data_IF_987432988774
#
_entry.id   IF_987432988774
#
_cell.length_a   1.000
_cell.length_b   1.000
_cell.length_c   1.000
_cell.angle_alpha   90.00
_cell.angle_beta   90.00
_cell.angle_gamma   90.00
#
_symmetry.space_group_name_H-M   'P 1'
#
loop_
_entity.id
_entity.type
_entity.pdbx_description
1 polymer ?
#
# COMPACT_ATOMS: atom_id res chain seq x y z
N UNK A 1 17.07 -6.38 11.85
CA UNK A 1 16.48 -5.98 10.38
C UNK A 1 15.07 -6.52 10.13
N UNK A 2 14.49 -5.50 10.02
CA UNK A 2 13.03 -6.13 9.75
C UNK A 2 13.28 -6.90 7.84
N UNK A 3 12.98 -7.76 8.21
CA UNK A 3 13.14 -9.07 6.82
C UNK A 3 11.95 -8.85 6.03
N UNK A 4 11.02 -8.56 6.26
CA UNK A 4 9.62 -8.35 6.02
C UNK A 4 8.86 -7.16 5.89
N UNK A 5 8.23 -6.87 4.68
CA UNK A 5 7.40 -5.46 4.40
C UNK A 5 6.37 -6.00 4.06
N UNK A 6 4.87 -5.73 4.56
CA UNK A 6 3.61 -5.62 4.80
C UNK A 6 2.90 -4.20 3.72
N UNK A 7 2.51 -4.74 2.72
CA UNK A 7 1.72 -3.82 1.76
C UNK A 7 0.21 -3.61 1.84
N UNK A 8 -0.41 -2.91 2.13
CA UNK A 8 -1.84 -2.75 1.57
C UNK A 8 -2.52 -2.11 0.61
N UNK A 9 -4.07 -2.55 0.49
CA UNK A 9 -4.65 -1.47 -0.92
C UNK A 9 -6.05 -2.04 -0.29
N UNK A 10 -7.00 -0.49 -1.00
CA UNK A 10 -8.37 -0.98 -0.94
C UNK A 10 -9.38 -1.41 -2.33
N UNK A 11 -9.67 -2.56 -1.87
CA UNK A 11 -10.60 -3.81 -2.70
C UNK A 11 -11.63 -2.70 -3.40
N UNK A 12 -11.72 -1.46 -3.92
CA UNK A 12 -12.85 -0.55 -4.28
C UNK A 12 -13.70 -1.24 -5.55
N UNK A 13 -13.05 -1.06 -6.91
CA UNK A 13 -13.90 -0.88 -7.96
C UNK A 13 -13.76 -2.27 -8.47
N UNK A 14 -12.78 -3.05 -8.71
CA UNK A 14 -12.51 -4.41 -9.43
C UNK A 14 -11.47 -4.79 -8.42
N UNK A 15 -12.39 -5.92 -7.03
CA UNK A 15 -11.27 -6.83 -6.36
C UNK A 15 -10.29 -7.66 -6.97
N UNK A 16 -11.04 -8.20 -7.69
CA UNK A 16 -10.13 -9.49 -8.03
C UNK A 16 -8.89 -9.11 -8.81
N UNK A 17 -9.18 -8.12 -9.88
CA UNK A 17 -8.22 -7.26 -10.59
C UNK A 17 -7.36 -6.87 -9.87
N UNK A 18 -7.53 -6.03 -9.17
CA UNK A 18 -6.84 -5.30 -8.02
C UNK A 18 -5.77 -6.18 -6.85
N UNK A 19 -6.47 -7.51 -6.37
CA UNK A 19 -5.75 -8.72 -6.11
C UNK A 19 -4.62 -8.91 -6.70
N UNK A 20 -4.76 -9.38 -8.13
CA UNK A 20 -3.57 -9.86 -9.04
C UNK A 20 -2.82 -8.65 -9.73
N UNK A 21 -3.30 -7.57 -9.46
CA UNK A 21 -2.16 -6.36 -9.62
C UNK A 21 -1.23 -5.90 -8.09
N UNK A 22 -1.49 -6.12 -7.26
CA UNK A 22 -0.93 -6.37 -5.76
C UNK A 22 -0.05 -7.17 -5.40
N UNK A 23 -0.81 -8.66 -5.65
CA UNK A 23 0.11 -9.73 -6.40
C UNK A 23 1.41 -9.37 -7.31
N UNK A 24 1.51 -9.07 -8.35
CA UNK A 24 2.04 -8.66 -9.40
C UNK A 24 3.09 -7.25 -8.84
N UNK A 25 2.44 -6.77 -8.08
CA UNK A 25 3.70 -5.33 -7.61
C UNK A 25 4.51 -5.54 -6.35
N UNK A 26 3.89 -6.99 -5.13
CA UNK A 26 4.68 -7.33 -4.52
C UNK A 26 5.86 -7.86 -4.62
N UNK A 27 5.37 -8.98 -5.79
CA UNK A 27 6.50 -9.90 -6.47
C UNK A 27 7.51 -8.84 -7.10
N UNK A 28 7.39 -8.11 -7.21
CA UNK A 28 8.43 -7.16 -8.63
C UNK A 28 9.08 -6.73 -7.09
N UNK A 29 8.05 -5.88 -5.51
CA UNK A 29 9.32 -5.05 -5.05
C UNK A 29 10.57 -6.37 -4.35
N UNK A 30 9.93 -7.50 -3.62
CA UNK A 30 10.74 -8.25 -3.39
C UNK A 30 11.95 -8.79 -4.26
N UNK A 31 11.75 -8.72 -5.34
CA UNK A 31 13.04 -9.14 -6.19
C UNK A 31 13.91 -7.98 -6.08
N UNK A 32 13.02 -6.56 -6.34
CA UNK A 32 14.10 -5.43 -6.40
C UNK A 32 14.78 -4.77 -4.97
N UNK A 33 14.14 -5.55 -3.99
CA UNK A 33 14.71 -5.00 -2.24
C UNK A 33 15.31 -6.34 -1.74
N UNK A 34 14.97 -7.50 -1.84
CA UNK A 34 15.32 -9.07 -1.35
C UNK A 34 15.00 -9.01 -0.02
N UNK A 35 13.95 -8.02 0.16
CA UNK A 35 12.73 -8.16 0.96
C UNK A 35 11.80 -9.45 0.94
N UNK A 36 10.88 -10.44 1.86
CA UNK A 36 9.50 -10.44 2.13
C UNK A 36 8.23 -9.47 2.11
N UNK A 37 8.13 -9.68 1.21
CA UNK A 37 6.87 -9.00 0.69
C UNK A 37 5.85 -9.85 0.80
N UNK A 38 4.53 -8.99 1.90
CA UNK A 38 3.27 -9.47 1.85
C UNK A 38 2.20 -8.77 1.36
N UNK A 39 1.30 -8.95 0.69
CA UNK A 39 0.04 -8.29 0.08
C UNK A 39 -1.51 -8.88 0.78
N UNK A 40 -1.94 -7.53 1.06
CA UNK A 40 -2.94 -7.25 2.07
C UNK A 40 -3.98 -6.00 1.60
N UNK A 41 -5.55 -7.26 0.77
CA UNK A 41 -6.39 -6.32 0.44
C UNK A 41 -7.85 -6.43 1.48
N UNK A 42 -7.41 -5.21 1.52
CA UNK A 42 -8.82 -4.48 2.38
C UNK A 42 -10.17 -3.52 1.86
N UNK A 43 -11.32 -4.29 1.98
CA UNK A 43 -12.44 -3.67 1.60
C UNK A 43 -12.82 -2.44 1.68
N UNK A 44 -12.22 -1.95 2.73
CA UNK A 44 -12.82 -0.25 2.99
C UNK A 44 -11.27 0.78 3.77
N UNK A 45 -10.92 1.73 3.32
CA UNK A 45 -10.06 2.47 3.25
C UNK A 45 -10.04 2.88 4.91
N UNK A 46 -11.05 2.96 6.30
CA UNK A 46 -10.33 2.95 7.57
C UNK A 46 -9.96 1.89 8.09
N UNK A 47 -10.06 0.43 7.39
CA UNK A 47 -9.47 -1.07 8.29
C UNK A 47 -7.55 -0.61 7.25
N UNK A 48 -7.52 0.37 6.41
CA UNK A 48 -6.28 0.39 6.16
C UNK A 48 -5.48 1.32 6.94
N UNK A 49 -6.17 2.60 7.64
CA UNK A 49 -5.75 3.18 8.35
C UNK A 49 -5.71 2.76 9.58
N UNK A 50 -6.48 1.74 10.09
CA UNK A 50 -5.96 0.98 11.15
C UNK A 50 -5.00 0.70 11.56
N UNK A 51 -4.84 -0.62 10.31
CA UNK A 51 -3.45 -1.30 10.63
C UNK A 51 -2.43 -0.87 10.14
N UNK A 52 -2.63 0.50 9.63
CA UNK A 52 -1.33 1.49 9.60
C UNK A 52 -1.01 1.84 10.49
N UNK A 53 -1.82 2.59 11.52
CA UNK A 53 -1.74 2.95 12.68
C UNK A 53 -1.12 2.01 13.82
N UNK A 54 -1.47 1.08 14.19
CA UNK A 54 -0.75 0.26 14.77
C UNK A 54 0.54 -1.10 13.96
N UNK A 55 0.87 -0.52 12.81
CA UNK A 55 2.17 -1.05 12.69
C UNK A 55 2.11 -2.01 11.28
N UNK A 56 0.49 -2.62 11.07
CA UNK A 56 0.77 -3.62 10.59
C UNK A 56 1.60 -3.81 9.26
N UNK A 57 0.77 -2.32 9.32
CA UNK A 57 1.19 -2.47 6.91
C UNK A 57 2.06 -0.90 7.45
N UNK A 58 3.04 -1.57 6.22
CA UNK A 58 4.30 -0.46 6.62
C UNK A 58 4.18 0.09 5.08
N UNK A 59 3.61 -0.42 3.93
CA UNK A 59 3.31 0.83 3.21
C UNK A 59 1.88 0.66 2.32
N UNK A 60 0.94 1.84 1.97
CA UNK A 60 -0.46 1.29 1.68
C UNK A 60 -0.37 2.44 0.12
N UNK A 61 -1.30 2.25 -0.11
CA UNK A 61 -1.77 2.61 -0.90
C UNK A 61 -3.35 3.49 -0.86
N UNK A 62 -3.12 4.86 -0.79
CA UNK A 62 -4.36 5.60 -0.46
C UNK A 62 -4.62 6.78 -1.55
N UNK A 63 -5.97 7.11 -1.90
CA UNK A 63 -6.20 8.32 -2.13
C UNK A 63 -5.84 9.64 -1.83
N UNK A 64 -5.48 10.62 -2.61
CA UNK A 64 -4.87 11.91 -2.29
C UNK A 64 -5.44 12.35 -0.59
N UNK A 65 -6.58 12.64 -0.51
CA UNK A 65 -7.21 13.40 0.51
C UNK A 65 -6.61 12.37 2.06
N UNK A 66 -6.65 11.11 1.84
CA UNK A 66 -6.55 10.12 2.80
C UNK A 66 -5.31 9.91 3.12
N UNK A 67 -4.05 9.88 2.22
CA UNK A 67 -2.79 9.99 3.03
C UNK A 67 -2.43 11.10 2.99
N UNK A 68 -2.86 12.23 2.55
CA UNK A 68 -3.18 13.77 3.73
C UNK A 68 -2.82 13.54 4.97
N UNK A 69 -4.95 13.33 4.98
CA UNK A 69 -4.56 12.93 6.38
C UNK A 69 -4.02 11.81 7.00
N UNK A 70 -3.60 10.66 6.44
CA UNK A 70 -2.59 9.64 7.37
C UNK A 70 -1.12 10.52 7.60
N UNK A 71 -1.07 11.22 6.67
CA UNK A 71 0.91 12.01 7.07
C UNK A 71 0.35 12.57 8.18
N UNK A 72 -0.96 13.38 8.50
CA UNK A 72 -1.13 14.28 9.60
C UNK A 72 -1.38 13.32 10.97
N UNK A 73 -1.72 12.16 10.99
CA UNK A 73 -1.80 11.76 12.41
C UNK A 73 -1.21 10.39 12.06
N UNK A 74 -0.80 9.94 11.63
CA UNK A 74 -0.07 8.58 11.48
C UNK A 74 0.97 8.50 11.59
N UNK A 75 1.71 9.47 11.77
CA UNK A 75 3.70 9.36 10.74
C UNK A 75 3.95 8.91 10.03
N UNK A 76 2.75 8.75 8.97
CA UNK A 76 2.80 8.20 7.24
C UNK A 76 3.98 9.44 6.38
N UNK A 77 5.01 8.79 5.81
CA UNK A 77 5.93 9.47 5.19
C UNK A 77 5.05 9.08 3.39
N UNK A 78 4.47 10.44 2.68
CA UNK A 78 4.22 10.12 1.43
C UNK A 78 5.58 9.54 0.25
N UNK A 79 5.59 8.62 -0.17
CA UNK A 79 6.95 8.00 -0.86
C UNK A 79 6.72 8.54 -1.92
N UNK A 80 5.69 7.77 -3.04
CA UNK A 80 5.42 8.59 -4.48
C UNK A 80 4.02 8.49 -4.65
N UNK A 81 3.48 9.13 -5.74
CA UNK A 81 2.18 9.56 -6.40
C UNK A 81 2.13 8.98 -7.73
N UNK A 82 0.89 8.11 -7.83
CA UNK A 82 0.60 7.92 -9.60
C UNK A 82 0.70 9.18 -9.69
N UNK A 83 0.72 9.30 -11.55
CA UNK A 83 0.88 10.43 -12.47
C UNK A 83 0.23 9.77 -13.68
N UNK A 84 -1.65 10.26 -13.93
CA UNK A 84 -2.02 9.93 -14.64
C UNK A 84 -0.98 9.85 -16.19
N UNK A 85 -1.01 8.43 -16.82
CA UNK A 85 -0.35 8.86 -18.40
C UNK A 85 1.05 8.65 -18.39
N UNK A 86 1.70 9.00 -16.98
CA UNK A 86 2.94 8.36 -16.48
C UNK A 86 3.58 9.62 -16.95
N UNK A 87 5.31 9.82 -16.78
CA UNK A 87 6.49 10.28 -17.10
C UNK A 87 6.62 9.23 -18.27
N UNK A 88 6.83 9.41 -19.83
CA UNK A 88 6.89 9.00 -20.94
C UNK A 88 8.49 9.18 -20.64
#
# INVERSE_FOLDING_TARGET
MADQLAVGIALTTNPDRSRELLDEFCDALARATGMNVTAHGMWHYHHLLEALAVRELDLVWLPPLLALRATARAGCIPLAVPVRHGLS
#
